data_IF_554691095899
#
_entry.id   IF_554691095899
#
_cell.length_a   1.000
_cell.length_b   1.000
_cell.length_c   1.000
_cell.angle_alpha   90.00
_cell.angle_beta   90.00
_cell.angle_gamma   90.00
#
_symmetry.space_group_name_H-M   'P 1'
#
loop_
_entity.id
_entity.type
_entity.pdbx_description
1 polymer ?
#
# COMPACT_ATOMS: atom_id res chain seq x y z
N UNK A 1 24.08 -15.73 -4.64
CA UNK A 1 23.68 -14.97 -5.24
C UNK A 1 23.31 -13.85 -4.54
N UNK A 2 23.36 -12.47 -5.10
CA UNK A 2 23.48 -11.68 -4.31
C UNK A 2 22.23 -11.53 -3.06
N UNK A 3 22.10 -10.62 -2.71
CA UNK A 3 20.95 -10.00 -1.69
C UNK A 3 19.96 -9.15 -2.66
N UNK A 4 18.73 -9.39 -2.63
CA UNK A 4 17.31 -8.58 -3.71
C UNK A 4 16.89 -7.49 -2.64
N UNK A 5 17.20 -6.64 -3.08
CA UNK A 5 16.68 -5.27 -2.30
C UNK A 5 15.04 -4.99 -2.91
N UNK A 6 14.23 -4.67 -2.39
CA UNK A 6 12.82 -3.95 -2.61
C UNK A 6 12.93 -3.16 -1.82
N UNK A 7 12.60 -1.49 -3.00
CA UNK A 7 11.55 -0.79 -2.55
C UNK A 7 10.01 -1.08 -2.44
N UNK A 8 9.18 -0.41 -1.01
CA UNK A 8 8.05 -0.51 -0.73
C UNK A 8 7.60 0.61 -0.28
N UNK A 9 7.18 1.50 -1.37
CA UNK A 9 6.02 2.79 -0.54
C UNK A 9 4.36 2.40 -0.49
N UNK A 10 4.16 3.09 0.66
CA UNK A 10 2.71 3.06 0.61
C UNK A 10 2.07 5.06 0.80
N UNK A 11 0.82 5.62 0.41
CA UNK A 11 0.55 6.80 0.22
C UNK A 11 -0.85 7.34 0.11
N UNK A 12 -1.81 7.10 1.18
CA UNK A 12 -3.15 7.43 0.69
C UNK A 12 -3.14 9.06 0.36
N UNK A 13 -3.59 9.26 -1.12
CA UNK A 13 -3.45 10.86 -2.02
C UNK A 13 -4.36 11.64 -1.47
N UNK A 14 -5.70 11.01 -0.84
CA UNK A 14 -6.88 12.32 -0.76
C UNK A 14 -7.20 12.87 -1.50
N UNK A 15 -7.47 11.72 -2.56
CA UNK A 15 -8.04 12.15 -3.86
C UNK A 15 -7.96 12.79 -5.02
N UNK A 16 -6.51 13.17 -4.50
CA UNK A 16 -5.49 14.21 -5.41
C UNK A 16 -4.71 13.53 -6.27
N UNK A 17 -5.34 12.03 -6.69
CA UNK A 17 -4.37 11.36 -7.75
C UNK A 17 -4.84 11.42 -9.27
N UNK A 18 -5.87 12.30 -9.21
CA UNK A 18 -5.96 12.90 -10.70
C UNK A 18 -5.48 14.61 -10.96
N UNK A 19 -4.60 15.19 -9.61
CA UNK A 19 -3.96 16.27 -9.50
C UNK A 19 -2.09 15.97 -9.17
N UNK A 20 -2.35 14.06 -9.04
CA UNK A 20 -1.18 13.40 -8.90
C UNK A 20 0.20 13.62 -10.62
N UNK A 21 -0.93 13.96 -11.68
CA UNK A 21 -0.33 14.73 -12.95
C UNK A 21 0.66 15.74 -12.85
N UNK A 22 0.13 16.81 -12.11
CA UNK A 22 1.23 17.61 -11.85
C UNK A 22 2.06 18.02 -10.53
N UNK A 23 1.94 16.81 -10.18
CA UNK A 23 2.84 16.37 -8.58
C UNK A 23 4.24 15.54 -9.48
N UNK A 24 5.18 15.80 -8.68
CA UNK A 24 6.33 15.68 -8.53
C UNK A 24 6.74 14.43 -8.02
N UNK A 25 6.57 13.33 -8.43
CA UNK A 25 6.58 11.93 -8.35
C UNK A 25 7.81 11.66 -7.92
N UNK A 26 9.04 12.35 -8.33
CA UNK A 26 10.63 12.27 -7.71
C UNK A 26 10.38 12.26 -6.04
N UNK A 27 9.96 13.16 -5.41
CA UNK A 27 9.81 13.52 -3.88
C UNK A 27 9.68 11.81 -3.41
N UNK A 28 8.33 11.16 -3.80
CA UNK A 28 8.06 10.21 -3.13
C UNK A 28 8.52 9.37 -3.87
N UNK A 29 9.24 8.49 -5.19
CA UNK A 29 9.57 7.62 -5.35
C UNK A 29 10.80 7.62 -5.13
N UNK A 30 11.56 8.33 -5.02
CA UNK A 30 13.44 8.62 -4.82
C UNK A 30 13.51 9.21 -3.68
N UNK A 31 13.15 9.07 -2.27
CA UNK A 31 13.68 9.39 -1.15
C UNK A 31 15.23 9.49 -0.85
N UNK A 32 15.79 8.55 -1.78
CA UNK A 32 17.36 8.73 -1.81
C UNK A 32 18.17 10.33 -2.33
N UNK A 33 16.95 10.95 -3.03
CA UNK A 33 17.21 12.09 -3.43
C UNK A 33 17.28 13.66 -2.31
N UNK A 34 16.59 13.14 -1.44
CA UNK A 34 15.92 14.33 -0.05
C UNK A 34 16.64 13.21 1.07
N UNK A 35 16.94 12.13 1.12
CA UNK A 35 17.38 11.49 2.40
C UNK A 35 19.05 11.21 2.26
N UNK A 36 19.94 12.08 2.56
CA UNK A 36 21.43 11.66 2.59
C UNK A 36 22.13 9.99 2.99
N UNK A 37 21.20 10.04 4.10
CA UNK A 37 21.58 8.69 4.98
C UNK A 37 20.94 7.38 4.19
N UNK A 38 20.16 7.46 2.98
CA UNK A 38 19.75 6.65 2.35
C UNK A 38 20.57 5.83 1.41
N UNK A 39 21.37 4.76 1.52
CA UNK A 39 22.12 4.25 0.74
C UNK A 39 21.74 4.23 -0.59
N UNK A 40 22.92 4.54 -1.64
CA UNK A 40 22.45 4.84 -3.16
C UNK A 40 22.39 3.56 -4.02
N UNK A 41 21.65 2.44 -3.29
CA UNK A 41 21.57 1.48 -3.92
C UNK A 41 20.32 1.12 -4.89
N UNK A 42 20.08 0.87 -6.42
CA UNK A 42 19.01 0.49 -7.08
C UNK A 42 18.48 -0.74 -6.65
N UNK A 43 17.28 -0.40 -6.04
CA UNK A 43 16.69 -1.61 -5.85
C UNK A 43 16.01 -2.57 -7.17
N UNK A 44 15.93 -4.07 -6.90
CA UNK A 44 15.64 -4.97 -7.69
C UNK A 44 14.03 -4.74 -8.31
N UNK A 45 13.19 -4.76 -7.29
CA UNK A 45 11.80 -4.57 -7.13
C UNK A 45 11.45 -3.11 -6.29
N UNK A 46 10.37 -2.28 -7.12
CA UNK A 46 9.49 -1.29 -6.66
C UNK A 46 8.19 -1.81 -6.30
N UNK A 47 7.68 -1.28 -4.98
CA UNK A 47 6.30 -1.78 -4.92
C UNK A 47 5.50 -0.76 -4.43
N UNK A 48 4.22 0.00 -5.58
CA UNK A 48 3.80 1.30 -4.95
C UNK A 48 2.42 1.26 -4.89
N UNK A 49 2.03 1.56 -3.94
CA UNK A 49 0.78 0.99 -3.00
C UNK A 49 0.23 2.55 -2.63
N UNK A 50 -1.35 2.81 -3.33
CA UNK A 50 -1.75 3.91 -3.02
C UNK A 50 -3.20 3.41 -2.87
N UNK A 51 -3.73 4.80 -1.96
CA UNK A 51 -5.30 4.50 -1.59
C UNK A 51 -5.72 6.10 -1.92
N UNK A 52 -7.05 6.03 -2.06
CA UNK A 52 -7.87 7.48 -2.61
C UNK A 52 -7.00 7.92 -3.84
N UNK A 53 -6.74 6.85 -4.85
CA UNK A 53 -5.65 7.89 -6.02
C UNK A 53 -6.79 8.98 -6.70
N UNK A 54 -8.29 8.57 -6.67
CA UNK A 54 -9.41 9.36 -7.65
C UNK A 54 -9.94 10.08 -6.98
N UNK A 55 -10.55 11.03 -7.27
CA UNK A 55 -12.21 11.29 -6.35
C UNK A 55 -13.21 10.13 -6.14
N UNK A 56 -13.91 10.22 -5.52
CA UNK A 56 -14.51 8.96 -4.93
C UNK A 56 -15.48 8.63 -6.00
N UNK A 57 -16.42 9.67 -6.26
CA UNK A 57 -17.34 9.40 -7.51
C UNK A 57 -17.03 8.18 -8.94
N UNK A 58 -15.38 9.06 -9.44
CA UNK A 58 -14.63 8.61 -10.28
C UNK A 58 -14.27 7.10 -9.97
N UNK A 59 -14.19 7.24 -9.15
CA UNK A 59 -13.45 5.82 -8.37
C UNK A 59 -14.60 4.53 -8.59
N UNK A 60 -15.68 4.71 -7.80
CA UNK A 60 -16.94 3.87 -7.40
C UNK A 60 -17.91 3.60 -9.21
N UNK A 61 -17.15 4.68 -9.80
CA UNK A 61 -17.78 4.68 -11.31
C UNK A 61 -16.94 3.32 -12.15
N UNK A 62 -15.50 3.40 -11.76
CA UNK A 62 -14.53 2.94 -12.13
C UNK A 62 -13.83 3.19 -13.58
N UNK A 63 -13.99 4.65 -13.75
CA UNK A 63 -13.39 5.58 -14.26
C UNK A 63 -12.00 6.20 -14.22
N UNK A 64 -10.99 5.00 -13.97
CA UNK A 64 -9.70 4.87 -13.65
C UNK A 64 -8.73 4.56 -14.41
N UNK A 65 -9.01 3.52 -15.56
CA UNK A 65 -8.19 3.12 -16.49
C UNK A 65 -7.00 4.01 -16.78
N UNK A 66 -7.67 5.00 -17.56
CA UNK A 66 -6.65 6.00 -18.09
C UNK A 66 -5.99 6.75 -16.85
N UNK A 67 -5.74 6.90 -15.98
CA UNK A 67 -5.08 7.64 -14.96
C UNK A 67 -3.68 6.26 -14.33
N UNK A 68 -4.67 4.97 -14.41
CA UNK A 68 -4.00 4.03 -14.19
C UNK A 68 -2.82 3.71 -15.04
N UNK A 69 -2.55 4.10 -16.65
CA UNK A 69 -2.12 3.88 -17.57
C UNK A 69 -1.03 5.35 -17.50
N UNK A 70 -1.05 6.11 -17.22
CA UNK A 70 -0.45 7.45 -18.04
C UNK A 70 0.63 7.34 -16.26
N UNK A 71 -0.18 7.05 -15.20
CA UNK A 71 0.82 7.06 -13.77
C UNK A 71 2.05 6.11 -14.19
N UNK A 72 1.93 4.72 -14.68
CA UNK A 72 2.10 3.73 -14.86
C UNK A 72 3.70 4.10 -16.18
N UNK A 73 3.32 4.62 -17.04
CA UNK A 73 4.27 4.78 -17.86
C UNK A 73 5.56 6.02 -17.10
N UNK A 74 4.75 6.82 -16.44
CA UNK A 74 5.42 8.02 -16.12
C UNK A 74 6.21 7.43 -14.72
N UNK A 75 6.08 6.30 -13.67
CA UNK A 75 6.31 5.64 -12.78
C UNK A 75 7.62 4.97 -13.80
N UNK A 76 7.36 4.02 -14.64
CA UNK A 76 8.29 3.50 -14.88
C UNK A 76 9.43 4.19 -16.07
N UNK A 77 9.14 5.36 -16.18
CA UNK A 77 9.93 6.22 -16.77
C UNK A 77 11.18 6.70 -16.14
N UNK A 78 10.61 7.12 -14.79
CA UNK A 78 11.39 7.71 -13.82
C UNK A 78 12.16 6.76 -12.98
N UNK A 79 12.02 5.74 -12.83
CA UNK A 79 12.82 4.70 -12.21
C UNK A 79 13.88 4.24 -13.10
N UNK A 80 13.50 3.68 -14.42
CA UNK A 80 14.56 4.01 -15.21
C UNK A 80 15.88 4.88 -15.55
N UNK A 81 15.18 5.98 -15.82
CA UNK A 81 16.12 6.90 -15.78
C UNK A 81 16.44 7.51 -14.37
N UNK A 82 16.57 7.29 -13.09
CA UNK A 82 17.03 7.00 -12.39
C UNK A 82 18.15 6.15 -12.27
N UNK A 83 17.34 5.00 -12.16
CA UNK A 83 18.58 3.88 -11.94
C UNK A 83 19.62 4.23 -13.10
N UNK A 84 19.54 4.47 -13.91
CA UNK A 84 20.38 4.50 -15.41
C UNK A 84 21.42 5.91 -14.43
N UNK A 85 20.50 7.06 -13.18
CA UNK A 85 21.89 8.12 -13.35
C UNK A 85 22.36 7.54 -11.61
N UNK A 86 21.74 6.52 -11.09
CA UNK A 86 22.97 6.12 -9.95
C UNK A 86 24.03 4.61 -10.77
N UNK A 87 23.67 3.93 -11.67
CA UNK A 87 24.64 3.02 -12.53
C UNK A 87 26.29 4.03 -12.65
N UNK A 88 27.32 2.99 -12.14
CA UNK A 88 28.60 3.50 -12.38
C UNK A 88 29.07 4.32 -13.70
N UNK A 89 28.64 3.58 -14.61
CA UNK A 89 29.31 4.23 -16.19
C UNK A 89 27.96 5.21 -16.98
N UNK A 90 27.00 5.35 -16.00
CA UNK A 90 25.30 5.70 -16.57
C UNK A 90 25.21 4.66 -17.63
N UNK A 91 25.90 3.66 -17.34
CA UNK A 91 24.87 2.35 -18.16
C UNK A 91 23.15 2.57 -18.29
N UNK A 92 22.63 2.29 -19.66
CA UNK A 92 21.21 2.59 -19.42
C UNK A 92 20.36 1.30 -18.65
N UNK A 93 19.78 1.80 -17.60
CA UNK A 93 18.67 0.84 -16.60
C UNK A 93 17.47 1.03 -17.07
N UNK A 94 16.84 -0.55 -16.98
CA UNK A 94 14.99 -0.58 -17.25
C UNK A 94 14.24 -1.49 -16.15
N UNK A 95 13.48 -0.30 -15.71
CA UNK A 95 12.47 -0.58 -15.14
C UNK A 95 10.93 -1.70 -16.10
N UNK A 96 10.72 -2.82 -15.70
CA UNK A 96 9.70 -3.09 -16.59
C UNK A 96 8.61 -3.53 -15.60
N UNK A 97 7.35 -3.06 -15.84
CA UNK A 97 6.17 -3.62 -15.48
C UNK A 97 5.55 -4.96 -14.98
N UNK A 98 5.94 -5.39 -13.91
CA UNK A 98 5.59 -7.36 -14.00
C UNK A 98 3.77 -6.77 -13.50
N UNK A 99 3.22 -5.77 -12.73
CA UNK A 99 1.49 -6.17 -12.74
C UNK A 99 1.26 -4.66 -12.10
N UNK A 100 0.25 -4.38 -12.10
CA UNK A 100 -0.95 -3.68 -12.37
C UNK A 100 -2.20 -4.15 -11.78
N UNK A 101 -2.71 -3.80 -10.46
CA UNK A 101 -4.11 -4.34 -9.71
C UNK A 101 -4.75 -3.25 -9.01
N UNK A 102 -5.70 -2.59 -9.37
CA UNK A 102 -6.87 -1.42 -9.11
C UNK A 102 -8.03 -2.38 -8.59
N UNK A 103 -8.45 -1.54 -7.52
CA UNK A 103 -9.94 -1.38 -7.26
C UNK A 103 -10.54 -0.53 -6.45
N UNK A 104 -11.50 0.15 -7.05
CA UNK A 104 -11.84 1.28 -6.99
C UNK A 104 -10.71 2.73 -6.68
N UNK A 105 -10.42 3.04 -5.38
CA UNK A 105 -9.36 4.37 -5.61
C UNK A 105 -8.32 3.32 -4.68
N UNK A 106 -8.04 2.12 -4.32
CA UNK A 106 -6.67 1.49 -4.01
C UNK A 106 -6.38 1.27 -5.23
N UNK A 107 -4.67 1.10 -5.46
CA UNK A 107 -3.97 0.74 -6.27
C UNK A 107 -2.53 -0.05 -6.24
N UNK A 108 -1.95 -0.63 -6.72
CA UNK A 108 -0.88 -1.15 -6.62
C UNK A 108 -0.05 -1.74 -7.49
N UNK A 109 1.42 -1.11 -7.99
CA UNK A 109 1.98 -1.59 -9.03
C UNK A 109 3.15 -2.21 -8.05
N UNK A 110 3.88 -3.20 -9.27
CA UNK A 110 5.41 -3.78 -9.11
C UNK A 110 5.69 -3.63 -10.22
N UNK A 111 7.37 -2.81 -10.19
CA UNK A 111 8.20 -2.87 -11.36
C UNK A 111 9.55 -3.84 -11.03
N UNK A 112 9.99 -4.18 -11.62
CA UNK A 112 11.38 -5.35 -11.28
C UNK A 112 12.39 -4.77 -12.32
N UNK A 113 13.48 -4.79 -11.87
CA UNK A 113 15.05 -4.75 -12.67
C UNK A 113 14.85 -5.26 -13.57
N UNK A 114 15.54 -5.19 -15.07
CA UNK A 114 15.43 -5.57 -15.88
C UNK A 114 17.13 -6.54 -15.98
N UNK A 115 18.26 -6.10 -15.71
CA UNK A 115 19.29 -6.60 -15.42
C UNK A 115 19.23 -7.82 -14.83
N UNK A 116 18.85 -7.26 -13.31
CA UNK A 116 18.94 -8.39 -12.24
C UNK A 116 17.51 -9.56 -12.25
N UNK A 117 16.66 -9.02 -12.86
CA UNK A 117 15.39 -9.44 -13.27
C UNK A 117 14.88 -10.19 -14.07
N UNK A 118 15.52 -9.93 -15.35
CA UNK A 118 15.30 -10.46 -16.77
C UNK A 118 15.20 -11.98 -16.83
N UNK A 119 14.24 -12.35 -17.29
CA UNK A 119 14.33 -14.11 -17.34
C UNK A 119 14.22 -14.62 -16.20
N UNK A 120 13.52 -14.13 -14.83
CA UNK A 120 13.95 -14.67 -13.51
C UNK A 120 12.25 -14.45 -12.90
N UNK A 121 11.24 -13.95 -13.30
CA UNK A 121 10.03 -13.45 -12.87
C UNK A 121 8.78 -14.75 -13.79
N UNK A 122 8.14 -15.24 -13.03
CA UNK A 122 7.07 -16.23 -13.22
C UNK A 122 5.98 -15.24 -13.42
N UNK A 123 4.97 -15.94 -14.06
CA UNK A 123 3.21 -15.05 -14.44
C UNK A 123 2.82 -15.17 -13.28
N UNK A 124 2.68 -12.99 -12.97
CA UNK A 124 1.88 -12.84 -12.00
C UNK A 124 0.28 -12.86 -11.42
N UNK A 125 0.24 -13.22 -10.75
CA UNK A 125 -0.96 -13.67 -10.21
C UNK A 125 -2.13 -12.63 -9.27
N UNK A 126 -3.26 -12.04 -9.78
CA UNK A 126 -3.41 -10.73 -8.98
C UNK A 126 -5.03 -11.39 -8.01
N UNK A 127 -5.45 -10.38 -7.12
CA UNK A 127 -6.85 -10.46 -6.21
C UNK A 127 -7.04 -9.20 -6.24
N UNK A 128 -8.16 -8.90 -5.89
CA UNK A 128 -9.07 -7.48 -5.41
C UNK A 128 -10.36 -8.06 -4.11
N UNK A 129 -10.28 -7.34 -3.47
CA UNK A 129 -11.53 -7.48 -2.39
C UNK A 129 -12.33 -5.72 -1.93
N UNK A 130 -13.19 -6.23 -2.08
CA UNK A 130 -14.16 -5.08 -1.21
C UNK A 130 -14.27 -5.14 -0.27
N UNK A 131 -13.77 -4.18 0.48
CA UNK A 131 -13.99 -4.73 2.22
C UNK A 131 -15.18 -3.50 2.72
N UNK A 132 -15.46 -3.11 2.27
CA UNK A 132 -16.64 -1.92 2.92
C UNK A 132 -18.27 -2.76 2.82
N UNK A 133 -19.29 -2.19 2.76
CA UNK A 133 -20.34 -2.21 2.99
C UNK A 133 -21.04 -3.53 1.44
N UNK A 134 -21.12 -4.45 1.99
CA UNK A 134 -21.76 -5.56 1.20
C UNK A 134 -20.78 -5.60 -0.44
N UNK A 135 -19.52 -5.52 0.26
CA UNK A 135 -18.51 -5.50 -0.73
C UNK A 135 -17.90 -4.74 -1.60
N UNK A 136 -18.51 -3.42 -1.31
CA UNK A 136 -18.04 -2.03 -1.60
C UNK A 136 -17.10 -1.64 -1.93
N UNK A 137 -15.81 -1.11 -2.57
CA UNK A 137 -14.49 -0.97 -2.80
C UNK A 137 -13.93 -0.04 -2.05
N UNK A 138 -14.62 1.25 -1.33
CA UNK A 138 -14.10 2.12 -0.75
C UNK A 138 -12.70 1.88 0.26
N UNK A 139 -13.54 0.55 0.94
CA UNK A 139 -12.23 0.13 1.58
C UNK A 139 -12.07 -0.95 1.07
N UNK A 140 -10.98 -1.70 0.60
CA UNK A 140 -10.60 -2.69 0.17
C UNK A 140 -9.15 -3.38 0.38
N UNK A 141 -8.92 -4.47 -0.51
CA UNK A 141 -7.42 -4.78 -0.37
C UNK A 141 -7.15 -5.21 -1.99
N UNK A 142 -5.81 -5.09 -2.80
CA UNK A 142 -5.66 -5.34 -3.96
C UNK A 142 -4.30 -6.44 -3.23
N UNK A 143 -3.70 -7.22 -4.60
CA UNK A 143 -2.68 -8.00 -3.85
C UNK A 143 -2.09 -8.32 -5.17
N UNK A 144 -1.00 -8.92 -5.67
CA UNK A 144 0.09 -9.34 -6.38
C UNK A 144 0.93 -10.35 -5.77
N UNK A 145 1.07 -11.71 -6.56
CA UNK A 145 1.45 -12.45 -6.13
C UNK A 145 2.51 -12.80 -7.49
N UNK A 146 3.79 -13.39 -6.90
CA UNK A 146 4.80 -12.82 -8.27
C UNK A 146 5.90 -14.19 -7.42
N UNK A 147 6.06 -15.27 -8.52
CA UNK A 147 7.14 -16.30 -8.60
C UNK A 147 8.48 -15.42 -9.28
N UNK A 148 9.37 -15.76 -8.37
CA UNK A 148 10.81 -15.25 -8.28
C UNK A 148 11.41 -15.93 -8.06
N UNK A 149 12.31 -16.42 -9.12
CA UNK A 149 13.73 -17.16 -9.49
C UNK A 149 15.15 -16.72 -8.84
N UNK A 150 15.44 -17.30 -7.63
CA UNK A 150 16.79 -16.20 -7.11
C UNK A 150 17.73 -16.90 -6.65
N UNK A 151 17.85 -18.41 -7.19
CA UNK A 151 18.90 -19.24 -7.15
C UNK A 151 19.92 -19.37 -8.28
N UNK A 152 20.90 -19.88 -7.92
CA UNK A 152 21.75 -19.76 -8.89
C UNK A 152 21.38 -21.88 -10.26
N UNK A 153 21.43 -22.12 -10.71
CA UNK A 153 21.08 -23.62 -11.53
C UNK A 153 19.27 -23.57 -11.43
N UNK A 154 18.96 -22.95 -12.18
CA UNK A 154 17.46 -23.45 -12.09
C UNK A 154 16.36 -23.31 -10.86
N UNK A 155 16.65 -23.29 -9.76
CA UNK A 155 16.36 -23.56 -8.28
C UNK A 155 16.37 -22.45 -7.77
N UNK A 156 16.00 -22.31 -6.65
CA UNK A 156 15.84 -21.49 -5.50
C UNK A 156 14.24 -20.09 -6.04
N UNK A 157 13.46 -20.83 -6.29
CA UNK A 157 12.51 -20.73 -6.55
C UNK A 157 11.59 -19.82 -5.08
N UNK A 158 11.15 -18.59 -5.07
CA UNK A 158 10.25 -17.78 -3.76
C UNK A 158 9.14 -17.56 -4.37
N UNK A 159 8.19 -17.41 -3.69
CA UNK A 159 7.14 -16.51 -3.87
C UNK A 159 7.18 -15.36 -3.11
N UNK A 160 6.84 -13.80 -3.68
CA UNK A 160 6.23 -12.55 -3.10
C UNK A 160 5.36 -12.43 -3.81
N UNK A 161 4.53 -11.99 -2.22
CA UNK A 161 3.08 -11.40 -2.05
C UNK A 161 3.37 -10.24 -1.96
N UNK A 162 2.93 -8.89 -2.58
CA UNK A 162 2.39 -7.34 -2.01
C UNK A 162 0.70 -7.28 -1.73
N UNK A 163 0.38 -6.82 -0.90
CA UNK A 163 -0.81 -6.49 -0.61
C UNK A 163 -1.39 -5.10 -0.28
N UNK A 164 -1.71 -4.02 -1.11
CA UNK A 164 -2.17 -2.91 -0.59
C UNK A 164 -3.36 -2.68 -0.34
N UNK A 165 -3.85 -2.26 1.24
CA UNK A 165 -5.23 -2.21 1.61
C UNK A 165 -5.74 -1.03 2.00
N UNK A 166 -6.87 -0.60 2.19
CA UNK A 166 -7.10 0.82 2.89
C UNK A 166 -8.45 0.00 3.92
N UNK A 167 -8.03 0.18 5.02
CA UNK A 167 -9.28 -0.16 6.21
C UNK A 167 -10.28 0.65 6.27
N UNK A 168 -10.83 -0.10 7.34
CA UNK A 168 -12.24 1.01 8.11
C UNK A 168 -11.30 2.28 8.76
N UNK A 169 -12.31 3.20 8.82
CA UNK A 169 -11.60 4.97 8.95
C UNK A 169 -12.37 5.12 10.17
N UNK A 170 -12.25 6.00 11.35
CA UNK A 170 -12.29 6.60 11.84
C UNK A 170 -11.76 6.04 13.19
N UNK A 171 -11.38 6.66 14.64
CA UNK A 171 -10.86 6.28 15.22
C UNK A 171 -11.49 4.92 16.25
N UNK A 172 -12.42 5.27 16.68
CA UNK A 172 -13.32 3.63 17.03
C UNK A 172 -13.67 2.26 16.75
N UNK A 173 -13.12 2.45 15.40
CA UNK A 173 -13.51 1.13 14.22
C UNK A 173 -11.90 0.12 14.76
N UNK A 174 -11.21 0.23 15.37
CA UNK A 174 -10.56 -1.06 16.06
C UNK A 174 -11.03 -2.21 15.30
N UNK A 175 -11.93 -2.68 16.06
CA UNK A 175 -12.69 -4.12 15.94
C UNK A 175 -13.35 -4.73 14.12
N UNK A 176 -13.93 -3.45 13.52
CA UNK A 176 -14.19 -3.48 12.25
C UNK A 176 -12.40 -3.44 11.58
N UNK A 177 -11.57 -3.12 11.61
CA UNK A 177 -10.15 -2.93 10.84
C UNK A 177 -9.12 -4.28 11.09
N UNK A 178 -9.67 -4.73 12.56
CA UNK A 178 -9.61 -6.00 12.86
C UNK A 178 -10.07 -7.43 12.02
N UNK A 179 -11.27 -7.44 12.12
CA UNK A 179 -12.60 -8.10 11.24
C UNK A 179 -12.43 -8.03 9.62
N UNK A 180 -11.66 -7.20 9.13
CA UNK A 180 -11.36 -6.99 7.96
C UNK A 180 -9.87 -7.55 7.47
N UNK A 181 -8.98 -7.53 8.17
CA UNK A 181 -7.61 -8.11 8.16
C UNK A 181 -8.49 -9.62 8.46
N UNK A 182 -8.87 -10.19 8.69
CA UNK A 182 -9.52 -11.68 9.25
C UNK A 182 -10.40 -11.84 7.20
N UNK A 183 -10.55 -10.84 7.05
CA UNK A 183 -11.51 -11.25 5.77
C UNK A 183 -10.66 -11.30 4.52
N UNK A 184 -9.60 -10.68 4.61
CA UNK A 184 -8.47 -10.59 3.90
C UNK A 184 -7.75 -11.88 3.95
N UNK A 185 -7.44 -12.47 5.00
CA UNK A 185 -6.77 -13.76 5.14
C UNK A 185 -7.29 -14.53 4.38
N UNK A 186 -9.13 -14.68 4.41
CA UNK A 186 -9.56 -15.55 3.89
C UNK A 186 -10.32 -15.73 2.86
N UNK A 187 -10.61 -14.44 2.40
CA UNK A 187 -10.97 -13.60 1.35
C UNK A 187 -10.11 -13.27 -0.06
N UNK A 188 -8.82 -12.88 0.18
CA UNK A 188 -8.06 -12.03 -0.66
C UNK A 188 -7.09 -13.61 -0.93
N UNK A 189 -8.13 -14.13 -2.48
CA UNK A 189 -7.11 -15.50 -2.81
C UNK A 189 -6.85 -15.14 -4.16
N UNK A 190 -5.91 -15.52 -4.49
CA UNK A 190 -5.31 -15.25 -5.79
C UNK A 190 -5.39 -16.89 -6.66
N UNK A 191 -5.70 -17.04 -7.61
CA UNK A 191 -6.15 -17.75 -8.27
C UNK A 191 -5.51 -17.68 -9.55
N UNK A 192 -4.95 -19.17 -9.54
CA UNK A 192 -4.38 -19.62 -11.47
C UNK A 192 -5.49 -19.58 -12.13
N UNK A 193 -5.70 -19.63 -14.03
CA UNK A 193 -6.01 -19.92 -14.80
C UNK A 193 -5.92 -21.47 -15.18
N UNK A 194 -4.61 -21.92 -14.38
CA UNK A 194 -4.90 -23.71 -14.89
C UNK A 194 -5.55 -24.27 -13.16
N UNK A 195 -6.91 -25.01 -13.71
CA UNK A 195 -7.82 -25.13 -13.16
C UNK A 195 -7.35 -26.54 -12.26
N UNK A 196 -6.11 -27.30 -12.29
CA UNK A 196 -5.12 -28.03 -11.57
C UNK A 196 -4.68 -27.09 -9.88
N UNK A 197 -3.94 -26.25 -10.55
CA UNK A 197 -3.40 -24.99 -8.86
C UNK A 197 -4.31 -24.97 -8.16
N UNK A 198 -3.74 -25.12 -6.80
CA UNK A 198 -4.62 -24.86 -5.62
C UNK A 198 -4.49 -23.11 -5.40
N UNK A 199 -6.07 -22.83 -5.29
CA UNK A 199 -5.86 -21.25 -4.89
C UNK A 199 -5.17 -20.69 -3.47
N UNK A 200 -4.34 -19.93 -3.69
CA UNK A 200 -3.41 -19.63 -2.30
C UNK A 200 -4.14 -18.34 -1.78
N UNK A 201 -4.35 -17.97 -0.50
CA UNK A 201 -4.16 -16.66 0.69
C UNK A 201 -2.76 -16.05 0.44
N UNK A 202 -2.93 -14.61 1.09
CA UNK A 202 -1.87 -13.88 1.41
C UNK A 202 -0.41 -14.22 2.03
N UNK A 203 -0.55 -15.35 2.95
CA UNK A 203 0.00 -16.23 3.80
C UNK A 203 0.85 -17.55 2.92
N UNK A 204 0.50 -18.17 1.70
CA UNK A 204 0.96 -19.49 1.69
C UNK A 204 1.98 -18.61 0.46
N UNK A 205 3.24 -17.94 0.60
CA UNK A 205 4.28 -17.04 0.16
C UNK A 205 5.29 -17.11 1.20
N UNK A 206 6.33 -16.98 0.15
CA UNK A 206 7.84 -17.02 1.10
C UNK A 206 7.85 -15.83 1.55
N UNK A 207 7.69 -14.84 1.16
CA UNK A 207 7.72 -13.26 1.28
C UNK A 207 6.34 -12.69 1.21
N UNK A 208 5.66 -12.13 2.29
CA UNK A 208 4.47 -11.06 2.40
C UNK A 208 5.04 -9.38 2.52
N UNK A 209 4.70 -9.05 1.64
CA UNK A 209 4.84 -7.53 2.12
C UNK A 209 3.23 -6.84 2.05
N UNK A 210 2.60 -6.60 3.12
CA UNK A 210 1.29 -6.06 3.28
C UNK A 210 1.55 -4.26 3.82
N UNK A 211 1.34 -3.27 3.19
CA UNK A 211 1.37 -2.08 2.77
C UNK A 211 -0.42 -1.21 2.56
N UNK A 212 -0.51 0.10 2.96
CA UNK A 212 -2.09 0.50 3.08
C UNK A 212 -1.78 1.88 4.18
N UNK A 213 -3.14 2.32 4.04
CA UNK A 213 -3.58 2.99 4.91
C UNK A 213 -4.66 1.75 5.78
N UNK A 214 -4.32 1.29 6.74
CA UNK A 214 -4.07 0.58 7.80
C UNK A 214 -5.50 1.36 8.33
N UNK A 215 -5.19 2.55 8.75
CA UNK A 215 -6.56 3.40 9.54
C UNK A 215 -6.35 3.27 11.59
N UNK A 216 -5.17 2.60 11.89
CA UNK A 216 -5.11 2.71 13.16
C UNK A 216 -4.67 3.88 13.81
N UNK A 217 -4.82 4.65 14.73
CA UNK A 217 -4.53 6.12 15.39
C UNK A 217 -3.79 5.74 16.30
N UNK A 218 -3.98 7.29 17.34
CA UNK A 218 -3.02 6.69 18.78
C UNK A 218 -4.44 6.50 19.48
N UNK A 219 -4.28 6.03 20.11
CA UNK A 219 -5.25 5.92 21.10
C UNK A 219 -5.72 7.42 21.71
N UNK A 220 -4.91 8.12 22.22
CA UNK A 220 -5.36 9.70 23.00
C UNK A 220 -4.31 10.22 22.01
N UNK A 221 -4.59 11.95 22.41
CA UNK A 221 -3.23 12.81 22.23
C UNK A 221 -2.44 12.22 23.14
N UNK A 222 -1.18 12.68 22.88
CA UNK A 222 -0.22 12.84 23.79
C UNK A 222 -0.05 13.93 24.93
N UNK A 223 0.47 13.54 26.27
CA UNK A 223 0.81 14.50 26.97
C UNK A 223 1.21 15.60 26.89
N UNK A 224 2.78 15.61 26.38
CA UNK A 224 3.39 16.33 26.15
C UNK A 224 3.45 17.00 24.76
N UNK A 225 2.41 16.69 23.71
CA UNK A 225 1.63 17.46 22.65
C UNK A 225 2.27 16.57 21.33
N UNK A 226 2.15 17.00 20.25
CA UNK A 226 2.50 16.59 18.99
C UNK A 226 3.62 16.78 18.33
N UNK A 227 4.73 15.60 18.45
CA UNK A 227 6.00 16.63 17.71
C UNK A 227 6.20 17.30 16.55
N UNK A 228 7.34 18.70 16.40
CA UNK A 228 7.48 19.04 15.22
C UNK A 228 8.53 18.85 14.78
N UNK A 229 8.43 18.31 13.04
CA UNK A 229 9.35 17.77 12.58
C UNK A 229 10.54 18.78 11.87
N UNK A 230 10.12 19.98 12.09
CA UNK A 230 11.47 21.00 11.40
C UNK A 230 12.04 22.02 12.48
N UNK A 231 12.04 21.74 14.00
CA UNK A 231 12.63 22.34 14.95
C UNK A 231 14.23 20.90 15.11
N UNK A 232 15.35 21.46 14.59
CA UNK A 232 16.05 20.73 15.74
C UNK A 232 15.86 21.04 17.05
N UNK A 233 15.36 19.95 18.04
CA UNK A 233 15.13 20.29 19.11
C UNK A 233 16.25 20.33 19.95
N UNK A 234 16.75 21.11 20.59
CA UNK A 234 18.11 21.78 21.35
C UNK A 234 17.87 20.67 22.18
N UNK A 235 16.90 19.66 22.55
CA UNK A 235 17.00 18.29 23.32
C UNK A 235 17.00 17.19 22.58
N UNK A 236 17.55 16.54 22.02
CA UNK A 236 17.20 15.41 21.42
C UNK A 236 16.37 13.72 22.47
N UNK A 237 17.13 13.97 23.66
CA UNK A 237 16.24 13.43 24.66
C UNK A 237 14.61 13.50 24.89
N UNK A 238 14.21 14.78 25.40
CA UNK A 238 13.06 14.97 24.91
C UNK A 238 12.16 14.08 23.43
N UNK A 239 12.71 15.09 22.31
CA UNK A 239 12.47 14.25 21.01
C UNK A 239 11.94 12.74 21.25
N UNK A 240 13.02 11.86 21.82
CA UNK A 240 13.44 10.45 22.03
C UNK A 240 11.98 9.95 22.97
N UNK A 241 11.99 10.64 24.48
CA UNK A 241 10.44 10.49 24.97
C UNK A 241 9.14 10.67 24.42
N UNK A 242 9.00 11.66 23.54
CA UNK A 242 8.12 11.98 23.13
C UNK A 242 7.33 11.10 22.09
N UNK A 243 8.54 10.78 21.13
CA UNK A 243 8.51 9.33 20.17
C UNK A 243 8.37 8.01 20.67
N UNK A 244 8.59 7.94 21.59
CA UNK A 244 8.20 7.08 22.63
C UNK A 244 6.93 6.62 23.13
N UNK A 245 6.21 7.68 23.59
CA UNK A 245 4.69 7.89 24.43
C UNK A 245 4.05 7.72 22.84
N UNK A 246 4.27 8.60 21.39
CA UNK A 246 3.05 7.87 20.83
C UNK A 246 3.74 6.63 20.42
N UNK A 247 5.00 6.04 20.04
CA UNK A 247 4.66 4.65 19.70
C UNK A 247 3.98 3.81 20.83
N UNK A 248 3.68 4.22 22.70
CA UNK A 248 2.91 3.37 22.94
C UNK A 248 1.44 3.38 22.80
N UNK A 249 1.09 4.50 22.59
CA UNK A 249 -0.02 5.32 22.12
C UNK A 249 -0.72 4.44 20.51
N UNK A 250 -0.04 3.69 19.91
CA UNK A 250 -0.24 2.84 18.70
C UNK A 250 -1.15 2.07 18.74
N UNK A 251 -2.21 2.14 18.28
CA UNK A 251 -3.41 1.17 18.17
C UNK A 251 -3.16 -0.22 17.94
N UNK A 252 -2.60 -0.07 16.16
CA UNK A 252 -1.94 -1.19 16.00
C UNK A 252 -0.79 -2.05 16.65
N UNK A 253 0.23 -1.64 16.98
CA UNK A 253 0.94 -1.75 18.09
C UNK A 253 0.36 -2.92 18.75
N UNK A 254 -0.70 -2.35 19.66
CA UNK A 254 -1.14 -2.88 20.69
C UNK A 254 -1.99 -4.08 20.24
N UNK A 255 -3.40 -3.65 19.18
CA UNK A 255 -3.46 -5.11 18.96
C UNK A 255 -2.94 -6.09 18.56
N UNK A 256 -1.64 -6.12 17.72
CA UNK A 256 -0.66 -7.03 17.35
C UNK A 256 0.02 -7.13 18.71
N UNK A 257 0.29 -6.63 19.63
CA UNK A 257 0.55 -7.54 20.88
C UNK A 257 0.16 -8.29 21.71
N UNK A 258 -1.56 -7.60 21.86
CA UNK A 258 -2.44 -8.75 22.16
C UNK A 258 -2.92 -9.81 21.15
N UNK A 259 -2.17 -10.11 19.95
CA UNK A 259 -2.53 -11.45 19.44
C UNK A 259 -3.74 -11.27 18.51
N UNK A 260 -4.57 -9.79 18.29
CA UNK A 260 -5.98 -9.66 17.38
C UNK A 260 -5.89 -9.72 15.98
N UNK A 261 -4.32 -9.17 15.40
CA UNK A 261 -4.05 -9.17 14.51
C UNK A 261 -2.52 -8.83 13.70
N UNK A 262 -2.61 -8.90 12.59
CA UNK A 262 -1.48 -9.10 11.56
C UNK A 262 0.05 -9.85 12.65
N UNK A 263 -0.27 -11.01 12.35
CA UNK A 263 0.31 -12.31 12.89
C UNK A 263 1.37 -12.82 12.37
N UNK A 264 2.55 -12.32 13.26
CA UNK A 264 3.88 -12.81 12.86
C UNK A 264 4.47 -11.59 10.96
N UNK A 265 3.90 -10.47 11.09
CA UNK A 265 4.33 -9.36 10.58
C UNK A 265 4.82 -8.49 11.10
N UNK A 266 6.51 -8.03 10.79
CA UNK A 266 7.14 -7.39 11.57
C UNK A 266 6.95 -5.90 10.76
N UNK A 267 7.18 -4.85 11.51
CA UNK A 267 7.36 -3.58 10.91
C UNK A 267 8.65 -2.92 11.18
N UNK A 268 9.18 -1.84 10.59
CA UNK A 268 10.66 -0.88 10.70
C UNK A 268 9.96 -0.18 12.10
N UNK A 269 11.00 0.85 12.42
CA UNK A 269 10.76 1.78 13.45
C UNK A 269 10.08 3.08 13.12
N UNK A 270 9.07 3.01 14.07
CA UNK A 270 8.13 4.05 14.04
C UNK A 270 8.29 5.25 14.47
N UNK A 271 9.42 5.16 15.38
CA UNK A 271 9.91 6.18 16.49
C UNK A 271 10.49 7.23 15.24
N UNK A 272 11.04 6.94 14.59
CA UNK A 272 12.23 7.36 13.03
C UNK A 272 10.96 8.48 12.32
N UNK A 273 10.02 8.40 12.54
CA UNK A 273 9.37 9.86 11.68
C UNK A 273 7.77 9.94 12.51
N UNK A 274 6.89 11.29 12.58
CA UNK A 274 5.54 11.60 13.44
C UNK A 274 4.77 11.05 12.33
N UNK A 275 3.35 10.57 13.47
CA UNK A 275 2.64 10.65 13.01
C UNK A 275 1.61 10.91 11.62
N UNK A 276 1.60 10.03 10.46
CA UNK A 276 1.29 10.72 8.87
C UNK A 276 0.20 10.97 8.73
N UNK A 277 -0.59 10.74 9.57
CA UNK A 277 -2.54 11.33 9.58
C UNK A 277 -2.64 12.27 10.94
N UNK A 278 -3.62 12.86 11.11
CA UNK A 278 -4.55 13.69 10.20
C UNK A 278 -3.59 15.15 10.19
N UNK A 279 -2.30 15.29 8.77
CA UNK A 279 -1.85 16.72 8.35
C UNK A 279 -2.62 17.90 8.27
N UNK A 280 -2.35 19.21 8.46
CA UNK A 280 -3.07 19.75 7.58
C UNK A 280 -2.24 19.81 6.40
N UNK A 281 -3.65 19.77 4.75
CA UNK A 281 -2.80 20.02 3.49
C UNK A 281 -1.81 21.52 3.32
N UNK A 282 -1.45 21.41 2.85
CA UNK A 282 -0.18 22.71 2.07
C UNK A 282 0.93 23.00 3.52
N UNK A 283 0.86 22.00 4.56
CA UNK A 283 1.67 22.28 5.68
C UNK A 283 2.71 21.15 5.79
N UNK A 284 3.98 21.65 5.69
CA UNK A 284 4.73 20.60 6.16
C UNK A 284 4.13 20.07 7.75
N UNK A 285 4.48 20.75 8.81
CA UNK A 285 3.92 20.58 10.26
C UNK A 285 2.32 20.49 10.66
N UNK A 286 2.27 20.00 11.83
CA UNK A 286 0.53 20.32 12.05
C UNK A 286 -0.46 19.31 11.99
N UNK A 287 -1.10 19.10 12.92
CA UNK A 287 -2.53 17.95 13.24
C UNK A 287 -3.50 19.12 12.89
N UNK A 288 -4.89 18.41 12.16
CA UNK A 288 -6.25 18.93 12.03
C UNK A 288 -6.63 18.34 13.16
N UNK A 289 -7.23 19.30 13.75
CA UNK A 289 -8.30 18.73 15.55
C UNK A 289 -9.42 17.78 14.58
N UNK A 290 -9.82 17.54 13.71
CA UNK A 290 -11.08 16.26 13.03
C UNK A 290 -11.04 15.13 13.61
N UNK A 291 -9.63 14.52 13.93
CA UNK A 291 -9.22 13.27 14.11
C UNK A 291 -8.44 13.18 14.99
N UNK A 292 -8.37 12.00 16.00
CA UNK A 292 -7.04 11.46 16.80
C UNK A 292 -5.79 11.49 15.50
N UNK A 293 -4.65 11.79 15.64
CA UNK A 293 -3.68 11.12 15.11
C UNK A 293 -2.98 10.06 15.07
N UNK A 294 -2.40 9.15 13.64
CA UNK A 294 -1.94 7.90 13.59
C UNK A 294 -1.07 8.08 13.09
N UNK A 295 -0.41 6.73 12.98
CA UNK A 295 0.64 5.89 11.71
C UNK A 295 -0.38 4.92 11.22
N UNK A 296 -1.39 5.89 10.40
CA UNK A 296 -2.12 5.10 9.26
C UNK A 296 -1.58 4.46 8.31
N UNK A 297 -0.47 5.26 8.00
CA UNK A 297 -0.05 4.38 6.43
C UNK A 297 1.28 3.69 6.92
N UNK A 298 0.92 2.01 6.65
CA UNK A 298 1.84 1.35 7.34
C UNK A 298 2.64 0.20 6.22
N UNK A 299 3.71 -0.27 6.13
CA UNK A 299 4.07 -1.34 6.01
C UNK A 299 4.79 -2.69 7.02
N UNK A 300 3.84 -3.60 6.71
CA UNK A 300 4.35 -4.87 7.82
C UNK A 300 4.49 -5.94 6.48
N UNK A 301 5.77 -6.80 7.19
CA UNK A 301 5.96 -7.76 6.31
C UNK A 301 6.63 -9.17 7.06
N UNK A 302 6.74 -10.44 6.41
CA UNK A 302 6.99 -11.60 6.87
C UNK A 302 7.62 -12.00 5.96
N UNK A 303 8.94 -13.33 6.29
CA UNK A 303 9.88 -13.87 5.58
C UNK A 303 9.66 -15.25 6.16
N UNK A 304 10.01 -16.44 5.40
CA UNK A 304 10.08 -17.62 5.49
C UNK A 304 11.69 -17.59 6.00
N UNK A 305 12.73 -16.68 5.54
CA UNK A 305 13.81 -16.92 6.44
C UNK A 305 13.75 -16.14 8.10
N UNK A 306 12.76 -15.59 8.45
CA UNK A 306 12.75 -14.85 10.13
C UNK A 306 12.68 -16.27 10.95
N UNK A 307 13.09 -16.08 11.88
CA UNK A 307 13.30 -17.29 13.11
C UNK A 307 11.76 -16.46 13.83
N UNK A 308 11.31 -17.85 14.31
CA UNK A 308 9.73 -17.49 15.35
C UNK A 308 9.74 -16.39 16.48
N UNK A 309 11.20 -16.25 17.22
CA UNK A 309 11.67 -15.69 17.88
C UNK A 309 10.99 -14.06 17.49
N UNK A 310 11.16 -13.29 16.62
CA UNK A 310 10.93 -12.15 15.66
C UNK A 310 9.67 -12.08 16.34
N UNK A 311 8.46 -13.05 16.10
CA UNK A 311 7.48 -12.46 15.87
C UNK A 311 6.82 -12.82 16.91
N UNK A 312 6.71 -12.72 18.28
CA UNK A 312 6.41 -12.85 19.45
C UNK A 312 6.09 -11.92 19.70
N UNK A 313 4.58 -11.44 19.86
CA UNK A 313 4.48 -9.80 21.26
C UNK A 313 5.77 -9.90 22.39
N UNK A 314 6.07 -10.36 22.86
CA UNK A 314 7.68 -10.23 23.70
C UNK A 314 8.74 -9.79 22.73
N UNK A 315 8.88 -10.21 22.13
CA UNK A 315 10.31 -9.62 21.21
C UNK A 315 10.45 -8.02 21.32
N UNK A 316 9.18 -7.82 21.05
CA UNK A 316 8.97 -6.06 21.37
C UNK A 316 9.10 -5.10 22.52
N UNK A 317 9.21 -6.54 23.72
CA UNK A 317 9.27 -6.13 25.58
C UNK A 317 11.20 -6.20 25.82
N UNK A 318 11.93 -7.20 24.92
CA UNK A 318 13.01 -7.40 25.44
C UNK A 318 13.90 -6.27 24.89
N UNK A 319 14.96 -5.42 26.26
CA UNK A 319 16.04 -4.50 25.43
C UNK A 319 16.76 -4.83 25.05
N UNK A 320 17.31 -6.34 24.60
CA UNK A 320 17.99 -7.40 24.20
C UNK A 320 17.46 -8.13 23.42
N UNK A 321 17.26 -7.74 21.80
CA UNK A 321 16.83 -8.67 20.74
C UNK A 321 18.11 -9.82 21.02
N UNK A 322 17.75 -11.54 21.04
CA UNK A 322 18.35 -12.42 20.58
C UNK A 322 19.44 -12.08 19.56
N UNK A 323 20.65 -12.54 18.76
CA UNK A 323 21.05 -12.26 17.61
C UNK A 323 20.74 -12.51 16.11
N UNK A 324 19.73 -11.48 15.73
CA UNK A 324 19.71 -12.03 14.13
C UNK A 324 20.51 -12.31 13.42
N UNK A 325 20.00 -13.63 13.00
CA UNK A 325 20.97 -14.54 11.68
C UNK A 325 21.09 -13.87 10.69
N UNK A 326 22.49 -13.76 10.23
CA UNK A 326 22.33 -13.13 8.35
C UNK A 326 21.60 -13.58 7.59
N UNK A 327 21.03 -14.87 7.63
CA UNK A 327 20.28 -15.23 6.90
C UNK A 327 18.44 -14.57 6.77
N UNK A 328 18.48 -13.37 7.84
CA UNK A 328 17.23 -12.82 7.91
C UNK A 328 16.61 -12.03 7.14
N UNK A 329 15.81 -11.41 7.06
CA UNK A 329 15.51 -10.28 6.32
C UNK A 329 15.59 -9.25 6.57
N UNK A 330 16.33 -8.07 6.17
CA UNK A 330 16.45 -6.79 6.62
C UNK A 330 15.99 -5.73 6.13
N UNK A 331 15.70 -4.77 7.38
CA UNK A 331 14.89 -3.39 7.04
C UNK A 331 16.24 -2.31 7.06
N UNK A 332 16.57 -2.41 5.88
CA UNK A 332 17.66 -0.97 5.89
C UNK A 332 17.16 -0.05 5.60
N UNK A 333 15.63 0.49 5.54
CA UNK A 333 15.46 1.81 5.45
C UNK A 333 13.35 1.93 5.91
N UNK A 334 13.24 2.62 6.97
CA UNK A 334 12.15 3.28 7.09
C UNK A 334 11.79 4.15 7.37
N UNK A 335 10.93 5.04 6.56
CA UNK A 335 10.82 6.79 6.99
C UNK A 335 8.99 7.02 6.17
N UNK A 336 9.20 8.39 6.49
CA UNK A 336 8.27 8.94 5.74
C UNK A 336 8.94 10.16 4.77
N UNK A 337 7.56 10.54 4.38
CA UNK A 337 8.03 12.12 3.28
C UNK A 337 7.27 13.36 3.85
N UNK A 338 7.84 14.07 5.01
CA UNK A 338 6.89 14.60 5.47
C UNK A 338 6.79 15.99 4.64
N UNK A 339 7.63 16.18 3.34
CA UNK A 339 7.85 17.46 2.53
C UNK A 339 6.89 17.27 1.26
N UNK A 340 6.27 16.39 0.94
CA UNK A 340 4.83 16.37 0.60
C UNK A 340 4.06 16.44 1.14
N UNK A 341 2.86 17.52 1.35
CA UNK A 341 1.47 17.98 1.49
C UNK A 341 0.22 19.05 0.63
N UNK A 342 0.33 18.02 -0.31
CA UNK A 342 -0.99 17.76 -0.83
C UNK A 342 -1.86 16.69 -0.96
N UNK A 343 -1.93 15.98 0.61
CA UNK A 343 -2.38 15.18 1.31
C UNK A 343 -2.88 15.02 2.45
N UNK A 344 -3.81 15.11 3.06
CA UNK A 344 -3.62 15.08 4.83
C UNK A 344 -2.95 13.62 5.39
N UNK A 345 -2.26 13.08 4.38
CA UNK A 345 -1.28 12.09 4.79
C UNK A 345 -0.10 12.51 3.90
N UNK A 346 0.84 11.82 4.95
CA UNK A 346 2.39 11.29 4.38
C UNK A 346 2.63 10.05 3.95
N UNK A 347 3.37 10.05 2.87
CA UNK A 347 3.76 8.40 2.85
C UNK A 347 4.93 8.16 3.52
N UNK A 348 4.74 6.76 2.93
CA UNK A 348 5.65 5.84 4.07
C UNK A 348 6.24 5.49 3.22
N UNK A 349 7.47 4.99 3.21
CA UNK A 349 8.67 4.22 2.48
C UNK A 349 9.47 3.34 3.11
N UNK A 350 10.06 2.28 2.45
CA UNK A 350 10.79 1.09 3.24
C UNK A 350 11.97 0.26 2.48
N UNK A 351 12.90 -0.10 2.78
CA UNK A 351 14.03 -0.98 1.66
C UNK A 351 14.26 -2.11 2.88
N UNK A 352 13.59 -3.00 2.17
CA UNK A 352 13.93 -4.36 2.53
C UNK A 352 14.90 -4.84 1.43
N UNK A 353 16.03 -5.65 2.43
CA UNK A 353 16.86 -6.55 1.90
C UNK A 353 16.51 -8.45 1.91
N UNK A 354 16.21 -8.94 0.97
CA UNK A 354 15.91 -10.17 1.13
C UNK A 354 17.41 -10.91 1.29
N UNK A 355 17.82 -11.79 1.77
CA UNK A 355 19.10 -12.82 2.01
C UNK A 355 19.07 -13.79 0.87
N UNK A 356 20.60 -13.71 0.90
CA UNK A 356 20.77 -14.75 0.17
C UNK A 356 19.66 -15.99 -0.02
N UNK A 357 19.49 -17.18 -1.46
CA UNK A 357 18.56 -18.13 -0.94
C UNK A 357 19.64 -19.48 -0.79
N UNK A 358 19.03 -20.12 0.46
CA UNK A 358 19.68 -20.98 0.89
C UNK A 358 19.01 -22.26 0.49
N UNK A 359 18.00 -22.20 -0.32
CA UNK A 359 17.31 -23.57 -0.62
C UNK A 359 17.59 -23.62 -2.33
N UNK A 360 16.85 -24.84 -2.58
CA UNK A 360 17.19 -25.58 -4.12
C UNK A 360 15.40 -25.62 -4.72
N UNK A 361 14.34 -24.88 -4.02
CA UNK A 361 13.55 -25.48 -5.11
C UNK A 361 13.35 -24.82 -6.42
N UNK A 362 12.89 -26.11 -7.05
CA UNK A 362 12.96 -26.11 -8.66
C UNK A 362 11.54 -25.68 -9.42
N UNK A 363 10.38 -25.33 -8.61
CA UNK A 363 9.16 -25.06 -9.16
C UNK A 363 8.61 -23.75 -8.29
N UNK A 364 7.91 -23.10 -8.37
CA UNK A 364 7.19 -22.15 -7.59
C UNK A 364 6.28 -22.42 -6.03
N UNK A 365 5.48 -24.07 -6.96
CA UNK A 365 4.57 -24.47 -5.65
C UNK A 365 5.73 -25.54 -4.87
N UNK A 366 6.98 -25.38 -4.89
CA UNK A 366 8.12 -25.77 -3.75
C UNK A 366 8.75 -24.90 -3.15
N UNK A 367 8.41 -23.89 -3.43
CA UNK A 367 8.69 -22.78 -3.04
C UNK A 367 8.52 -23.21 -1.08
N UNK A 368 9.66 -22.28 0.19
CA UNK A 368 9.23 -22.41 1.40
C UNK A 368 8.18 -21.52 1.56
N UNK A 369 7.49 -21.60 2.55
CA UNK A 369 6.04 -20.81 2.56
C UNK A 369 6.63 -20.18 4.32
N UNK A 370 5.69 -18.67 4.70
CA UNK A 370 5.49 -18.85 5.76
C UNK A 370 5.27 -19.46 6.93
N UNK A 371 5.40 -19.42 8.13
CA UNK A 371 5.27 -20.31 8.97
C UNK A 371 3.69 -19.99 9.50
N UNK A 372 3.31 -20.48 10.21
CA UNK A 372 2.11 -20.08 10.72
C UNK A 372 1.81 -19.02 12.12
N UNK A 373 0.97 -17.99 11.94
CA UNK A 373 1.05 -17.35 13.05
C UNK A 373 1.58 -17.73 14.83
N UNK A 374 2.27 -17.08 14.98
CA UNK A 374 2.68 -17.77 16.18
C UNK A 374 1.57 -17.12 17.34
N UNK A 375 1.51 -17.81 18.83
CA UNK A 375 0.39 -17.61 19.56
C UNK A 375 1.19 -16.56 19.69
N UNK A 376 -0.03 -15.54 20.81
CA UNK A 376 -1.28 -15.85 20.67
C UNK A 376 -2.22 -15.56 19.46
N UNK A 377 -1.55 -15.08 18.74
CA UNK A 377 -2.63 -15.35 16.89
C UNK A 377 -3.42 -16.62 16.62
N UNK A 378 -4.29 -16.01 16.40
CA UNK A 378 -5.45 -17.02 15.57
C UNK A 378 -4.52 -17.93 14.56
N UNK A 379 -5.24 -18.81 13.88
CA UNK A 379 -4.57 -19.94 12.92
C UNK A 379 -5.47 -18.98 11.80
N UNK A 380 -4.59 -19.11 10.60
CA UNK A 380 -5.34 -18.40 9.20
C UNK A 380 -6.88 -19.02 8.87
N UNK A 381 -7.45 -18.13 8.72
CA UNK A 381 -8.96 -18.64 8.99
C UNK A 381 -8.95 -19.80 6.99
N UNK A 382 -9.77 -20.30 7.21
CA UNK A 382 -10.33 -21.23 5.66
C UNK A 382 -10.70 -20.16 4.79
N UNK A 383 -10.14 -20.49 3.51
CA UNK A 383 -10.06 -19.86 2.12
C UNK A 383 -11.93 -19.88 2.00
N UNK A 384 -12.36 -18.40 2.14
CA UNK A 384 -13.94 -18.51 1.68
C UNK A 384 -14.27 -19.42 0.26
N UNK A 385 -15.27 -19.64 0.40
CA UNK A 385 -15.92 -20.56 -0.81
C UNK A 385 -15.94 -20.00 -2.05
N UNK A 386 -15.99 -20.40 -3.13
CA UNK A 386 -15.60 -19.35 -4.75
C UNK A 386 -16.72 -18.68 -4.86
N UNK A 387 -18.12 -19.59 -4.64
CA UNK A 387 -19.42 -18.71 -4.93
C UNK A 387 -19.81 -17.33 -4.13
N UNK A 388 -19.49 -17.95 -2.99
CA UNK A 388 -19.50 -16.80 -1.92
C UNK A 388 -18.61 -15.88 -2.21
N UNK A 389 -17.50 -15.72 -2.53
CA UNK A 389 -16.33 -14.43 -3.05
C UNK A 389 -16.92 -13.94 -3.90
N UNK A 390 -17.59 -15.12 -5.04
CA UNK A 390 -18.32 -14.50 -6.21
C UNK A 390 -19.23 -13.50 -6.17
N UNK A 391 -20.46 -13.87 -5.10
CA UNK A 391 -21.36 -13.30 -5.05
C UNK A 391 -20.85 -11.61 -4.27
N UNK A 392 -20.26 -12.08 -3.61
CA UNK A 392 -19.98 -10.89 -2.46
C UNK A 392 -18.83 -9.91 -3.62
N UNK A 393 -18.27 -10.09 -4.63
CA UNK A 393 -17.67 -8.90 -5.45
C UNK A 393 -18.24 -8.61 -6.47
N UNK A 394 -19.16 -8.98 -7.08
CA UNK A 394 -20.31 -9.11 -8.34
C UNK A 394 -21.52 -7.56 -7.24
N UNK A 395 -21.91 -8.23 -6.02
CA UNK A 395 -23.05 -7.03 -5.03
C UNK A 395 -21.70 -5.98 -5.03
N UNK A 396 -20.92 -5.93 -4.43
CA UNK A 396 -19.87 -4.97 -4.12
C UNK A 396 -19.59 -4.01 -5.65
N UNK A 397 -19.38 -4.61 -6.17
CA UNK A 397 -19.40 -3.82 -7.79
C UNK A 397 -20.58 -3.16 -8.20
N UNK A 398 -21.91 -4.09 -8.34
CA UNK A 398 -23.39 -3.38 -8.70
C UNK A 398 -23.25 -2.15 -8.22
N UNK A 399 -22.95 -2.18 -6.30
CA UNK A 399 -23.40 -0.73 -5.62
C UNK A 399 -22.62 0.05 -5.77
N UNK A 400 -21.11 -0.23 -5.94
CA UNK A 400 -19.76 0.47 -6.39
C UNK A 400 -20.35 1.75 -7.26
N UNK A 401 -21.47 0.88 -8.79
CA UNK A 401 -21.73 1.21 -9.83
C UNK A 401 -22.78 2.24 -9.54
N UNK A 402 -23.84 1.44 -8.93
CA UNK A 402 -25.24 2.48 -8.64
C UNK A 402 -25.41 3.44 -7.72
N UNK A 403 -23.71 3.57 -6.77
CA UNK A 403 -23.51 4.45 -6.34
C UNK A 403 -22.94 5.88 -7.34
N UNK A 404 -21.93 5.27 -7.84
CA UNK A 404 -20.34 6.20 -8.43
C UNK A 404 -21.09 6.57 -9.74
N UNK A 405 -21.87 5.87 -11.17
CA UNK A 405 -22.62 6.74 -12.18
C UNK A 405 -23.48 7.81 -12.08
N UNK A 406 -24.89 7.69 -10.41
CA UNK A 406 -25.62 8.88 -10.75
C UNK A 406 -24.42 10.30 -9.92
N UNK A 407 -23.11 9.45 -8.92
CA UNK A 407 -22.38 10.61 -8.64
C UNK A 407 -21.72 11.56 -9.26
N UNK A 408 -21.24 10.76 -10.64
CA UNK A 408 -20.75 11.38 -11.67
C UNK A 408 -21.81 12.49 -12.62
N UNK A 409 -22.73 12.00 -12.62
CA UNK A 409 -23.54 12.83 -13.68
C UNK A 409 -24.39 14.05 -12.79
N UNK A 410 -24.01 14.04 -11.19
CA UNK A 410 -24.74 15.49 -10.39
C UNK A 410 -23.41 16.26 -10.26
N UNK A 411 -22.20 15.58 -10.49
CA UNK A 411 -20.89 16.45 -10.52
C UNK A 411 -21.14 16.87 -11.90
N UNK A 412 -21.11 16.04 -12.84
CA UNK A 412 -21.26 16.98 -14.77
C UNK A 412 -22.32 17.96 -14.85
N UNK A 413 -23.29 17.60 -13.66
CA UNK A 413 -24.58 18.92 -13.77
C UNK A 413 -23.92 19.96 -12.56
N UNK A 414 -23.15 20.18 -12.09
CA UNK A 414 -22.45 21.27 -11.38
C UNK A 414 -22.47 21.22 -10.02
N UNK A 415 -23.43 19.89 -8.94
CA UNK A 415 -23.54 19.52 -7.33
C UNK A 415 -22.13 19.07 -7.70
N UNK A 416 -20.91 20.32 -6.44
CA UNK A 416 -19.70 20.37 -6.48
C UNK A 416 -18.87 21.07 -5.85
N UNK A 417 -19.55 22.32 -5.91
CA UNK A 417 -19.24 23.76 -7.39
C UNK A 417 -18.34 23.60 -7.00
N UNK A 418 -17.78 24.91 -8.21
CA UNK A 418 -18.85 25.86 -8.73
C UNK A 418 -19.32 26.44 -10.34
N UNK A 419 -18.05 26.69 -10.53
CA UNK A 419 -18.28 27.20 -12.02
C UNK A 419 -18.70 25.95 -13.24
N UNK A 420 -18.74 24.79 -13.01
CA UNK A 420 -19.18 22.86 -12.94
C UNK A 420 -20.52 23.45 -13.36
N UNK A 421 -21.60 22.93 -14.03
CA UNK A 421 -23.13 22.96 -14.36
C UNK A 421 -23.68 24.38 -15.45
N UNK A 422 -22.71 25.30 -15.08
CA UNK A 422 -23.21 26.43 -15.53
C UNK A 422 -22.65 26.14 -17.47
N UNK A 423 -21.99 25.83 -17.75
CA UNK A 423 -21.69 25.49 -19.17
C UNK A 423 -22.72 24.67 -19.92
N UNK A 424 -22.86 23.36 -19.47
CA UNK A 424 -23.46 22.61 -19.68
C UNK A 424 -24.59 22.69 -19.58
N UNK A 425 -25.55 22.88 -18.59
CA UNK A 425 -26.83 23.15 -18.16
C UNK A 425 -27.46 24.65 -19.02
N UNK A 426 -26.45 25.26 -19.34
CA UNK A 426 -26.60 26.52 -20.59
C UNK A 426 -26.31 25.99 -21.86
N UNK A 427 -25.79 24.99 -22.18
CA UNK A 427 -26.06 24.54 -23.56
C UNK A 427 -27.03 23.61 -23.69
N UNK A 428 -27.09 22.50 -22.77
CA UNK A 428 -28.65 22.33 -22.72
C UNK A 428 -29.76 22.72 -23.20
N UNK A 429 -29.87 23.83 -21.97
CA UNK A 429 -30.90 24.69 -21.85
C UNK A 429 -31.22 25.57 -23.48
N UNK A 430 -30.23 25.40 -23.80
CA UNK A 430 -29.87 26.37 -25.52
C UNK A 430 -30.72 25.53 -26.22
N UNK A 431 -30.13 24.24 -26.46
CA UNK A 431 -30.40 22.91 -27.65
C UNK A 431 -31.90 22.96 -26.82
N UNK A 432 -32.14 22.87 -26.39
CA UNK A 432 -33.58 22.20 -25.99
C UNK A 432 -34.57 23.20 -25.73
N UNK A 433 -33.86 24.64 -25.95
CA UNK A 433 -34.75 25.90 -26.01
C UNK A 433 -34.92 26.15 -27.48
N UNK A 434 -33.95 25.93 -28.40
CA UNK A 434 -34.25 25.59 -29.91
C UNK A 434 -34.71 24.78 -30.16
N UNK A 435 -34.86 23.64 -29.92
CA UNK A 435 -36.03 22.31 -30.59
C UNK A 435 -36.96 22.92 -30.08
N UNK A 436 -37.67 23.50 -28.13
CA UNK A 436 -39.00 23.66 -28.13
C UNK A 436 -39.63 24.90 -28.89
N UNK A 437 -38.62 26.07 -28.74
CA UNK A 437 -39.04 27.46 -29.76
C UNK A 437 -40.11 27.08 -31.22
N UNK A 438 -39.92 25.92 -31.73
CA UNK A 438 -39.97 25.61 -33.08
C UNK A 438 -39.49 25.87 -34.34
N UNK A 439 -37.93 26.34 -34.08
CA UNK A 439 -36.71 26.82 -34.62
C UNK A 439 -36.89 25.95 -35.93
N UNK A 440 -36.71 24.65 -35.45
CA UNK A 440 -36.17 23.14 -36.55
C UNK A 440 -37.58 22.67 -37.05
N UNK A 441 -39.27 23.48 -36.80
CA UNK A 441 -40.34 22.71 -37.25
C UNK A 441 -40.48 23.82 -38.61
N UNK A 442 -39.87 24.25 -39.54
CA UNK A 442 -39.90 25.12 -40.60
C UNK A 442 -39.18 25.11 -41.54
#
# INVERSE_FOLDING_TARGET
>A
MAPLNIFLTTWNTGLQGSKAQSQDLTSWLLPVLHDPELPAAIPDIYAVAVQELLPVHLALAGLSKTVLAVLTDRIQSLLSSHATSLSEDKTPESYILVGRVSHVGNALWIFARESTLGGRLGKPLTATLGLWWLGMGNKGAVGLRLPVRRGEKEGGWETLTFVCTHLEAYDQQIPRRNAQYQTILSSLIFRSSDPLAQPANIRDTSHLFLMGDLNYRLLRLPSTGLPSEGKAADDILALEKERAELIDLDTLRREQREGRVFGGLREGDLSRFAPTYKRIVGQIEGYSRKRIPGYTDRILFASHTDPDHLFSPQSTISPTPPPIPESTTQITHFSSTPSITVSDHKPVHAIIQLPGVSHSARAPHLAPTLASPPSPHPPVPEPTPLLELTLWKLLGTILDRTVGWPWCILVLLGYGNPTAGMGVSAFVAMVFGVWWSGVWSA
#
